data_IF_640933354975
#
_entry.id   IF_640933354975
#
_cell.length_a   1.000
_cell.length_b   1.000
_cell.length_c   1.000
_cell.angle_alpha   90.00
_cell.angle_beta   90.00
_cell.angle_gamma   90.00
#
_symmetry.space_group_name_H-M   'P 1'
#
loop_
_entity.id
_entity.type
_entity.pdbx_description
1 polymer ?
#
# COMPACT_ATOMS: atom_id res chain seq x y z
N UNK A 1 -10.82 -6.56 0.62
CA UNK A 1 -9.96 -5.72 -0.46
C UNK A 1 -9.73 -4.47 0.14
N UNK A 2 -8.26 -3.59 -0.10
CA UNK A 2 -8.29 -1.95 0.50
C UNK A 2 -8.74 -2.06 -0.66
N UNK A 3 -9.56 -0.46 -0.39
CA UNK A 3 -10.27 0.69 -1.54
C UNK A 3 -8.92 1.45 -1.98
N UNK A 4 -8.35 2.05 -2.92
CA UNK A 4 -7.27 3.52 -3.11
C UNK A 4 -7.76 4.14 -2.28
N UNK A 5 -8.88 4.21 -1.92
CA UNK A 5 -8.95 5.75 -1.48
C UNK A 5 -8.76 5.45 0.05
N UNK A 6 -8.49 4.36 0.59
CA UNK A 6 -8.58 3.70 2.04
C UNK A 6 -7.12 3.77 2.38
N UNK A 7 -6.25 3.02 1.14
CA UNK A 7 -4.99 2.99 1.21
C UNK A 7 -4.33 4.28 0.99
N UNK A 8 -4.39 5.10 0.68
CA UNK A 8 -4.34 6.82 0.55
C UNK A 8 -4.14 7.01 1.98
N UNK A 9 -5.14 7.02 2.50
CA UNK A 9 -5.05 7.48 3.69
C UNK A 9 -4.66 7.01 4.73
N UNK A 10 -4.64 5.56 4.61
CA UNK A 10 -3.90 4.69 5.31
C UNK A 10 -2.33 5.35 5.15
N UNK A 11 -1.73 5.65 3.96
CA UNK A 11 -0.31 5.93 3.98
C UNK A 11 -0.30 7.07 4.35
N UNK A 12 -1.41 7.68 4.66
CA UNK A 12 -1.13 10.13 5.18
C UNK A 12 -0.84 9.44 6.41
N UNK A 13 -1.93 8.87 7.17
CA UNK A 13 -2.24 8.82 8.17
C UNK A 13 -1.08 8.29 8.66
N UNK A 14 -1.09 6.79 8.56
CA UNK A 14 0.29 5.95 9.42
C UNK A 14 1.26 5.73 8.98
N UNK A 15 1.41 6.42 7.44
CA UNK A 15 2.62 6.07 6.88
C UNK A 15 3.33 4.93 6.18
N UNK A 16 2.43 3.69 5.86
CA UNK A 16 2.53 2.80 5.52
C UNK A 16 1.31 1.90 5.30
N UNK A 17 0.61 1.16 4.12
CA UNK A 17 0.21 0.13 3.83
C UNK A 17 0.01 -0.65 3.91
N UNK A 18 -1.64 -1.40 4.20
CA UNK A 18 -1.43 -2.82 4.66
C UNK A 18 -1.88 -3.38 2.92
N UNK A 19 -1.17 -4.64 2.63
CA UNK A 19 -1.53 -5.35 1.70
C UNK A 19 -2.74 -6.75 2.01
N UNK A 20 -2.86 -6.79 0.68
CA UNK A 20 -3.67 -8.25 0.74
C UNK A 20 -3.41 -9.47 1.04
N UNK A 21 -1.92 -9.61 1.40
CA UNK A 21 -1.19 -10.50 1.66
C UNK A 21 -0.93 -10.92 3.11
N UNK A 22 -1.80 -9.36 4.14
CA UNK A 22 -1.47 -9.49 5.21
C UNK A 22 -0.24 -8.68 5.73
N UNK A 23 1.11 -8.47 4.67
CA UNK A 23 2.02 -7.78 4.96
C UNK A 23 2.08 -6.38 4.68
N UNK A 24 2.34 -5.47 5.66
CA UNK A 24 2.69 -3.89 5.75
C UNK A 24 3.79 -3.39 4.78
N UNK A 25 3.72 -2.39 4.43
CA UNK A 25 4.36 -1.80 3.37
C UNK A 25 4.43 -0.18 3.58
N UNK A 26 5.83 0.34 3.27
CA UNK A 26 6.08 1.31 3.02
C UNK A 26 4.96 2.09 1.55
N UNK A 27 4.65 3.19 1.54
CA UNK A 27 3.70 3.71 0.67
C UNK A 27 3.99 3.78 -0.90
N UNK A 28 5.35 3.16 -1.17
CA UNK A 28 6.05 3.15 -2.44
C UNK A 28 6.92 2.27 -2.42
N UNK A 29 6.65 1.10 -1.72
CA UNK A 29 6.97 0.16 -1.23
C UNK A 29 6.76 -1.18 -1.92
N UNK A 30 7.43 -2.71 -1.19
CA UNK A 30 6.46 -4.00 -1.63
C UNK A 30 6.56 -5.03 -0.67
N UNK A 31 6.00 -6.32 -0.61
CA UNK A 31 6.37 -6.91 0.35
C UNK A 31 7.14 -7.84 0.02
N UNK A 32 7.69 -8.78 0.54
CA UNK A 32 8.36 -10.18 -0.18
C UNK A 32 7.70 -10.96 -0.34
N UNK A 33 6.27 -11.30 -0.55
CA UNK A 33 5.39 -12.12 -1.37
C UNK A 33 5.70 -11.35 -2.41
N UNK A 34 6.25 -10.17 -2.94
CA UNK A 34 6.02 -9.81 -4.25
C UNK A 34 4.97 -9.15 -4.90
N UNK A 35 3.90 -8.10 -3.53
CA UNK A 35 3.11 -7.36 -4.02
C UNK A 35 3.81 -6.65 -3.78
N UNK A 36 3.26 -5.08 -4.66
CA UNK A 36 3.64 -3.53 -4.41
C UNK A 36 2.63 -2.71 -3.33
N UNK A 37 2.45 -1.77 -3.18
CA UNK A 37 1.65 -1.31 -2.77
C UNK A 37 0.86 -0.57 -3.88
N UNK A 38 -0.72 -0.13 -3.59
CA UNK A 38 -1.38 0.05 -4.60
C UNK A 38 -1.47 1.39 -5.29
N UNK A 39 -0.76 2.30 -4.37
CA UNK A 39 -0.12 3.68 -4.78
C UNK A 39 0.69 3.95 -5.99
N UNK A 40 1.86 2.80 -5.48
CA UNK A 40 2.69 2.36 -6.70
C UNK A 40 2.15 1.46 -7.88
N UNK A 41 0.62 0.51 -7.63
CA UNK A 41 -0.25 0.02 -8.99
C UNK A 41 -0.58 0.76 -9.91
N UNK A 42 -1.32 2.06 -8.86
CA UNK A 42 -1.83 3.12 -9.48
C UNK A 42 -1.34 4.13 -9.88
N UNK A 43 0.42 4.20 -9.82
CA UNK A 43 1.03 4.93 -10.48
C UNK A 43 0.89 6.55 -9.33
N UNK A 44 0.64 6.29 -8.16
CA UNK A 44 0.27 7.56 -7.58
C UNK A 44 1.67 8.45 -6.91
N UNK A 45 2.57 7.22 -6.87
CA UNK A 45 3.99 7.60 -6.02
C UNK A 45 4.96 7.40 -7.49
#
# INVERSE_FOLDING_TARGET
MADLAEAMRQADEEGEVELDCGCVVEPDGWCPCGNESPLVTHGLI
#
